data_IF_751549760679
#
_entry.id   IF_751549760679
#
_cell.length_a   1.000
_cell.length_b   1.000
_cell.length_c   1.000
_cell.angle_alpha   90.00
_cell.angle_beta   90.00
_cell.angle_gamma   90.00
#
_symmetry.space_group_name_H-M   'P 1'
#
loop_
_entity.id
_entity.type
_entity.pdbx_description
1 polymer ?
#
# COMPACT_ATOMS: atom_id res chain seq x y z
N UNK A 1 4.14 10.42 -35.00
CA UNK A 1 4.01 10.47 -33.24
C UNK A 1 3.62 9.46 -32.44
N UNK A 2 3.46 8.21 -31.76
CA UNK A 2 2.55 7.41 -31.82
C UNK A 2 2.14 7.76 -30.09
N UNK A 3 0.85 8.59 -29.98
CA UNK A 3 0.49 8.90 -28.81
C UNK A 3 0.37 7.29 -27.92
N UNK A 4 1.26 7.02 -27.16
CA UNK A 4 1.27 6.33 -25.98
C UNK A 4 0.19 5.84 -25.29
N UNK A 5 -0.96 4.96 -25.80
CA UNK A 5 -2.06 4.60 -24.82
C UNK A 5 -1.52 4.03 -23.57
N UNK A 6 -1.10 4.34 -22.75
CA UNK A 6 -1.32 4.00 -21.16
C UNK A 6 -2.55 3.16 -21.17
N UNK A 7 -2.45 1.93 -21.73
CA UNK A 7 -3.82 1.39 -21.34
C UNK A 7 -4.96 1.74 -20.25
N UNK A 8 -5.98 2.36 -20.82
CA UNK A 8 -7.14 2.70 -20.29
C UNK A 8 -7.89 2.63 -19.58
N UNK A 9 -7.65 1.06 -19.34
CA UNK A 9 -8.16 -0.03 -18.79
C UNK A 9 -7.70 -0.71 -16.93
N UNK A 10 -6.62 -0.03 -16.58
CA UNK A 10 -6.02 0.03 -15.13
C UNK A 10 -6.63 0.93 -14.40
N UNK A 11 -7.78 0.46 -13.89
CA UNK A 11 -8.08 1.91 -13.22
C UNK A 11 -8.79 1.41 -11.92
N UNK A 12 -8.30 -0.11 -11.73
CA UNK A 12 -9.21 -0.58 -10.41
C UNK A 12 -8.39 -0.72 -9.49
N UNK A 13 -8.13 -0.55 -8.01
CA UNK A 13 -7.60 -0.31 -7.15
C UNK A 13 -8.34 -1.57 -5.94
N UNK A 14 -7.48 -2.49 -5.34
CA UNK A 14 -7.75 -3.17 -4.29
C UNK A 14 -7.02 -2.56 -2.92
N UNK A 15 -7.49 -2.24 -1.69
CA UNK A 15 -6.83 -2.12 -0.54
C UNK A 15 -7.21 -2.52 0.47
N UNK A 16 -6.70 -2.94 1.30
CA UNK A 16 -6.33 -3.94 2.41
C UNK A 16 -6.46 -3.25 3.28
N UNK A 17 -7.64 -2.93 4.15
CA UNK A 17 -7.96 -2.08 5.35
C UNK A 17 -8.82 -3.54 6.63
N UNK A 18 -8.22 -4.37 6.85
CA UNK A 18 -9.00 -5.18 7.52
C UNK A 18 -8.47 -5.76 8.77
N UNK A 19 -7.44 -5.43 9.15
CA UNK A 19 -6.18 -6.03 10.10
C UNK A 19 -7.01 -5.25 11.11
N UNK A 20 -6.22 -6.07 12.72
CA UNK A 20 -6.54 -5.61 13.79
C UNK A 20 -5.94 -3.92 13.99
N UNK A 21 -4.64 -3.98 14.10
CA UNK A 21 -3.90 -2.40 14.04
C UNK A 21 -3.38 -2.46 15.87
N UNK A 22 -2.92 -3.60 16.29
CA UNK A 22 -2.64 -3.79 17.25
C UNK A 22 -1.71 -3.22 17.93
N UNK A 23 -0.29 -2.50 17.00
CA UNK A 23 0.45 -2.00 17.16
C UNK A 23 0.21 -0.43 17.62
N UNK A 24 -1.03 -0.05 17.33
CA UNK A 24 -1.48 1.42 17.44
C UNK A 24 -2.75 1.36 18.25
N UNK A 25 -2.72 0.64 19.53
CA UNK A 25 -4.07 0.08 20.40
C UNK A 25 -4.85 0.99 21.10
N UNK A 26 -3.93 2.30 20.69
CA UNK A 26 -4.34 3.75 21.73
C UNK A 26 -5.27 4.28 21.03
N UNK A 27 -5.51 4.14 19.48
CA UNK A 27 -6.49 4.02 18.20
C UNK A 27 -7.58 3.20 18.30
N UNK A 28 -6.23 2.21 17.70
CA UNK A 28 -7.44 1.15 17.00
C UNK A 28 -8.36 0.14 18.23
N UNK A 29 -8.47 0.28 19.39
CA UNK A 29 -9.82 0.73 20.35
C UNK A 29 -10.77 1.10 19.98
N UNK A 30 -10.74 2.08 19.47
CA UNK A 30 -11.67 3.04 19.02
C UNK A 30 -12.14 2.90 17.36
N UNK A 31 -11.62 2.79 16.54
CA UNK A 31 -11.65 2.83 15.21
C UNK A 31 -10.92 1.73 14.70
N UNK A 32 -11.31 1.35 13.24
CA UNK A 32 -10.01 0.81 12.44
C UNK A 32 -8.94 1.34 11.66
N UNK A 33 -7.53 1.14 12.24
CA UNK A 33 -6.34 1.37 11.26
C UNK A 33 -6.72 2.25 10.29
N UNK A 34 -7.25 2.29 9.38
CA UNK A 34 -7.57 2.80 8.11
C UNK A 34 -8.43 3.93 8.34
N UNK A 35 -9.12 4.38 9.40
CA UNK A 35 -10.15 5.15 10.04
C UNK A 35 -9.28 6.28 10.80
N UNK A 36 -8.10 5.37 11.34
CA UNK A 36 -7.42 6.91 11.90
C UNK A 36 -6.82 8.33 11.43
N UNK A 37 -7.40 9.56 11.88
CA UNK A 37 -6.97 10.67 11.25
C UNK A 37 -5.61 11.47 11.38
N UNK A 38 -5.17 11.85 10.17
CA UNK A 38 -4.33 12.66 9.81
C UNK A 38 -5.00 14.06 9.33
N UNK A 39 -4.70 15.20 9.61
CA UNK A 39 -5.28 16.92 9.29
C UNK A 39 -6.60 16.14 9.13
N UNK A 40 -7.20 15.52 10.18
CA UNK A 40 -9.00 15.74 10.28
C UNK A 40 -9.75 14.87 8.84
N UNK A 41 -8.71 13.91 8.15
CA UNK A 41 -9.11 13.16 7.56
C UNK A 41 -8.40 11.72 7.64
N UNK A 42 -9.34 10.29 7.62
CA UNK A 42 -8.61 9.15 8.09
C UNK A 42 -7.83 8.97 6.68
N UNK A 43 -6.78 8.26 7.00
CA UNK A 43 -5.57 7.80 5.99
C UNK A 43 -5.94 7.12 5.51
N UNK A 44 -7.05 6.24 5.15
CA UNK A 44 -7.79 5.47 4.01
C UNK A 44 -8.36 6.75 2.96
N UNK A 45 -8.57 8.26 3.32
CA UNK A 45 -9.06 9.26 2.49
C UNK A 45 -7.71 9.45 1.77
N UNK A 46 -6.60 9.43 2.49
CA UNK A 46 -5.02 10.58 1.95
C UNK A 46 -5.12 9.38 0.49
N UNK A 47 -4.88 7.73 0.84
CA UNK A 47 -4.46 6.69 -0.28
C UNK A 47 -5.53 6.56 -0.87
N UNK A 48 -6.91 7.25 -1.17
CA UNK A 48 -8.12 7.04 -2.22
C UNK A 48 -7.58 8.30 -2.81
N UNK A 49 -7.32 9.31 -2.47
CA UNK A 49 -7.17 10.79 -2.48
C UNK A 49 -5.73 10.64 -3.78
N UNK A 50 -4.75 9.90 -3.50
CA UNK A 50 -3.07 9.41 -4.52
C UNK A 50 -3.47 8.96 -5.67
N UNK A 51 -5.17 8.03 -5.39
CA UNK A 51 -5.50 6.98 -6.48
C UNK A 51 -6.40 7.50 -7.62
N UNK A 52 -7.37 8.64 -6.85
CA UNK A 52 -8.07 9.68 -7.73
C UNK A 52 -7.14 10.58 -8.67
N UNK A 53 -6.21 11.07 -8.34
CA UNK A 53 -5.25 11.89 -8.96
C UNK A 53 -4.82 11.16 -9.92
N UNK A 54 -4.46 10.10 -9.65
CA UNK A 54 -3.91 9.10 -10.88
C UNK A 54 -5.22 8.87 -11.97
N UNK A 55 -6.60 9.30 -12.09
CA UNK A 55 -7.19 8.78 -12.49
C UNK A 55 -8.52 6.73 -12.33
N UNK A 56 -7.62 6.97 -11.38
CA UNK A 56 -8.60 5.54 -10.67
C UNK A 56 -9.57 5.49 -9.88
N UNK A 57 -10.98 4.86 -10.72
CA UNK A 57 -12.42 4.98 -10.86
C UNK A 57 -12.85 3.86 -9.52
N UNK A 58 -12.17 2.73 -9.90
CA UNK A 58 -12.46 1.86 -9.11
C UNK A 58 -11.70 1.38 -7.98
N UNK A 59 -12.40 1.58 -6.54
CA UNK A 59 -11.64 1.27 -5.41
C UNK A 59 -12.66 0.04 -4.95
N UNK A 60 -11.84 -0.91 -4.61
CA UNK A 60 -12.38 -1.99 -3.66
C UNK A 60 -11.46 -2.37 -2.63
N UNK A 61 -12.65 -2.04 -1.13
CA UNK A 61 -11.87 -2.01 0.23
C UNK A 61 -12.33 -3.31 1.02
N UNK A 62 -11.00 -4.14 0.72
CA UNK A 62 -11.16 -5.08 1.73
C UNK A 62 -11.27 -4.99 3.47
N UNK A 63 -12.45 -4.91 3.98
CA UNK A 63 -12.42 -4.52 5.15
C UNK A 63 -13.14 -5.90 6.46
N UNK A 64 -12.60 -5.70 7.74
CA UNK A 64 -13.07 -6.65 8.83
C UNK A 64 -12.87 -6.08 9.83
N UNK A 65 -11.64 -5.67 10.76
CA UNK A 65 -12.49 -5.39 11.76
C UNK A 65 -12.69 -3.69 11.73
N UNK A 66 -14.04 -3.88 12.47
CA UNK A 66 -14.75 -2.55 12.90
C UNK A 66 -14.83 -2.15 11.31
N UNK A 67 -15.10 -2.91 10.31
CA UNK A 67 -15.50 -3.00 8.45
C UNK A 67 -16.42 -1.80 8.66
N UNK A 68 -17.80 -1.77 9.67
CA UNK A 68 -18.94 -0.95 9.35
C UNK A 68 -18.70 0.78 9.30
N UNK A 69 -17.41 0.67 10.35
CA UNK A 69 -17.36 2.05 10.32
C UNK A 69 -16.55 2.48 9.12
N UNK A 70 -16.10 1.75 8.09
CA UNK A 70 -15.37 1.84 7.11
C UNK A 70 -16.42 2.65 5.71
N UNK A 71 -17.57 1.52 5.81
CA UNK A 71 -18.69 1.49 5.09
C UNK A 71 -19.44 2.46 5.35
N UNK A 72 -19.58 2.88 6.56
CA UNK A 72 -20.18 4.20 7.31
C UNK A 72 -19.44 5.33 6.64
N UNK A 73 -18.64 5.91 6.86
CA UNK A 73 -17.77 6.52 6.29
C UNK A 73 -17.77 7.15 5.12
N UNK A 74 -17.40 5.93 3.96
CA UNK A 74 -17.92 6.10 2.58
C UNK A 74 -19.15 6.07 1.71
N UNK A 75 -20.03 5.98 2.35
CA UNK A 75 -21.76 5.90 2.09
C UNK A 75 -22.18 7.45 2.17
N UNK A 76 -21.61 8.39 2.71
CA UNK A 76 -21.12 9.50 2.63
C UNK A 76 -20.95 10.49 0.92
N UNK A 77 -20.57 9.66 0.29
CA UNK A 77 -20.03 10.08 -1.49
C UNK A 77 -19.45 11.24 -1.29
N UNK A 78 -18.39 11.08 -0.50
CA UNK A 78 -17.38 12.40 -0.34
C UNK A 78 -16.47 12.00 -1.64
N UNK A 79 -16.44 11.18 -2.59
CA UNK A 79 -15.71 11.19 -4.24
C UNK A 79 -16.76 10.99 -4.90
N UNK A 80 -17.03 12.33 -5.67
CA UNK A 80 -18.08 12.38 -6.56
C UNK A 80 -17.59 11.02 -8.11
N UNK A 81 -17.12 11.16 -8.39
CA UNK A 81 -16.54 10.10 -9.40
C UNK A 81 -15.70 9.33 -9.42
N UNK A 82 -15.85 8.42 -8.47
CA UNK A 82 -15.09 7.65 -7.67
C UNK A 82 -16.46 6.38 -7.33
N UNK A 83 -16.24 5.09 -7.54
CA UNK A 83 -16.96 3.84 -7.12
C UNK A 83 -16.18 3.28 -6.05
N UNK A 84 -16.88 3.37 -4.67
CA UNK A 84 -15.99 2.96 -3.54
C UNK A 84 -16.62 1.11 -3.29
N UNK A 85 -16.38 0.26 -3.71
CA UNK A 85 -17.20 -1.07 -2.85
C UNK A 85 -16.13 -1.41 -1.28
N UNK A 86 -16.81 -0.96 -0.35
CA UNK A 86 -16.41 -1.90 0.65
C UNK A 86 -17.00 -3.02 1.17
N UNK A 87 -16.15 -3.71 1.21
CA UNK A 87 -16.90 -5.53 1.21
C UNK A 87 -15.87 -6.09 2.22
N UNK A 88 -17.11 -6.67 3.01
CA UNK A 88 -16.07 -7.57 4.44
C UNK A 88 -15.31 -9.05 4.10
N UNK A 89 -14.58 -9.05 4.28
CA UNK A 89 -13.59 -9.64 4.05
C UNK A 89 -13.26 -10.91 5.18
N UNK A 90 -14.13 -10.79 6.22
CA UNK A 90 -13.62 -11.84 7.21
C UNK A 90 -12.90 -10.98 8.32
N UNK A 91 -12.96 -11.01 9.73
CA UNK A 91 -12.23 -10.74 10.86
C UNK A 91 -10.65 -11.21 10.82
N UNK A 92 -11.30 -12.41 10.88
CA UNK A 92 -9.65 -13.32 10.72
C UNK A 92 -8.95 -13.61 9.22
N UNK A 93 -9.38 -13.06 7.98
CA UNK A 93 -8.74 -13.44 7.12
C UNK A 93 -7.38 -12.68 7.22
N UNK A 94 -6.29 -13.46 6.73
CA UNK A 94 -4.94 -13.02 6.05
C UNK A 94 -4.81 -12.06 4.53
N UNK A 95 -3.74 -11.52 4.36
CA UNK A 95 -3.95 -10.69 2.84
C UNK A 95 -4.45 -11.44 1.77
N UNK A 96 -3.73 -12.44 1.42
CA UNK A 96 -4.27 -13.53 0.21
C UNK A 96 -6.00 -13.69 0.58
N UNK A 97 -6.12 -14.23 1.46
CA UNK A 97 -7.60 -14.59 1.65
C UNK A 97 -8.55 -13.64 1.06
N UNK A 98 -7.76 -12.10 1.85
CA UNK A 98 -8.67 -11.21 1.59
C UNK A 98 -9.24 -10.67 -0.31
N UNK A 99 -7.87 -10.96 -1.16
CA UNK A 99 -7.97 -10.80 -1.99
C UNK A 99 -8.48 -11.72 -3.37
N UNK A 100 -8.43 -13.16 -2.48
CA UNK A 100 -9.27 -14.21 -3.20
C UNK A 100 -10.62 -13.93 -2.77
N UNK A 101 -11.68 -13.27 -2.13
CA UNK A 101 -12.99 -13.00 -1.46
C UNK A 101 -13.45 -12.40 -2.93
N UNK A 102 -12.40 -11.32 -3.18
CA UNK A 102 -12.63 -9.93 -4.18
C UNK A 102 -12.26 -10.53 -5.94
N UNK A 103 -11.71 -11.75 -5.99
CA UNK A 103 -10.85 -12.27 -7.27
C UNK A 103 -12.01 -11.81 -8.09
N UNK A 104 -13.35 -11.97 -8.36
CA UNK A 104 -14.52 -11.94 -9.50
C UNK A 104 -14.75 -10.50 -9.86
N UNK A 105 -14.39 -9.66 -8.76
CA UNK A 105 -14.80 -8.35 -8.90
C UNK A 105 -13.03 -7.62 -9.82
N UNK A 106 -12.14 -8.57 -9.69
CA UNK A 106 -10.83 -8.13 -10.33
C UNK A 106 -11.00 -7.91 -11.95
N UNK A 107 -10.21 -6.94 -12.58
CA UNK A 107 -10.01 -6.56 -13.95
C UNK A 107 -8.76 -7.79 -14.02
N UNK A 108 -8.23 -8.26 -15.12
CA UNK A 108 -7.01 -8.58 -15.39
C UNK A 108 -5.60 -8.34 -15.03
N UNK A 109 -5.50 -6.73 -14.85
CA UNK A 109 -4.25 -6.42 -13.83
C UNK A 109 -5.03 -4.79 -13.00
N UNK A 110 -4.88 -5.32 -12.39
CA UNK A 110 -4.62 -3.98 -10.95
C UNK A 110 -4.44 -3.75 -9.95
N UNK A 111 -4.19 -2.73 -9.62
CA UNK A 111 -3.65 -2.17 -8.32
C UNK A 111 -3.78 -2.58 -6.93
N UNK A 112 -3.43 -3.19 -6.10
CA UNK A 112 -2.86 -3.24 -4.29
C UNK A 112 -2.13 -2.22 -3.76
N UNK A 113 -2.91 -1.94 -2.57
CA UNK A 113 -2.34 -1.48 -1.38
C UNK A 113 -2.97 -1.77 -0.29
N UNK A 114 -1.90 -1.51 0.58
CA UNK A 114 -2.08 -1.77 2.32
C UNK A 114 -3.25 -0.02 2.54
N UNK A 115 -3.56 -0.31 3.66
CA UNK A 115 -4.58 0.87 4.43
C UNK A 115 -3.92 1.62 5.34
N UNK A 116 -2.96 1.93 5.43
CA UNK A 116 -1.92 2.42 6.45
C UNK A 116 -0.94 3.01 5.83
N UNK A 117 -0.14 3.17 4.94
CA UNK A 117 0.82 4.12 4.54
C UNK A 117 0.23 5.02 3.26
N UNK A 118 1.12 6.25 3.30
CA UNK A 118 0.64 7.32 2.63
C UNK A 118 2.45 7.10 1.69
N UNK A 119 2.55 8.42 0.77
CA UNK A 119 3.79 8.06 -0.25
C UNK A 119 3.08 8.83 -1.11
N UNK A 120 4.05 9.80 -2.21
CA UNK A 120 4.18 10.24 -3.29
C UNK A 120 4.62 9.41 -4.63
N UNK A 121 4.76 8.11 -4.58
CA UNK A 121 4.74 7.25 -5.77
C UNK A 121 4.08 7.54 -7.12
N UNK A 122 4.71 7.80 -7.76
CA UNK A 122 3.89 7.71 -9.12
C UNK A 122 3.27 6.45 -9.71
N UNK A 123 2.04 6.30 -9.39
CA UNK A 123 0.76 5.16 -9.65
C UNK A 123 1.10 5.01 -11.48
N UNK A 124 1.15 5.94 -12.36
CA UNK A 124 1.44 5.92 -13.41
C UNK A 124 2.75 5.43 -13.87
N UNK A 125 3.51 5.63 -13.45
CA UNK A 125 5.38 5.29 -13.80
C UNK A 125 5.48 3.84 -13.56
N UNK A 126 5.03 3.35 -11.87
CA UNK A 126 4.78 1.83 -11.63
C UNK A 126 3.42 0.83 -12.35
N UNK A 127 2.81 1.10 -12.28
CA UNK A 127 1.79 0.86 -13.68
C UNK A 127 2.76 0.31 -14.92
N UNK A 128 2.95 1.30 -15.49
CA UNK A 128 4.06 1.46 -16.96
C UNK A 128 5.02 0.34 -16.54
N UNK A 129 6.24 0.34 -15.54
CA UNK A 129 6.91 -0.36 -15.20
C UNK A 129 6.28 -1.95 -15.16
N UNK A 130 5.12 -2.10 -14.60
CA UNK A 130 4.49 -3.31 -14.32
C UNK A 130 4.25 -4.14 -15.92
N UNK A 131 4.03 -3.10 -16.99
CA UNK A 131 3.26 -3.68 -18.14
C UNK A 131 4.76 -4.13 -19.34
N UNK A 132 6.21 -2.86 -19.08
CA UNK A 132 7.32 -2.92 -19.27
C UNK A 132 8.07 -4.44 -19.05
N UNK A 133 7.53 -4.99 -17.55
CA UNK A 133 8.65 -5.68 -17.25
C UNK A 133 7.77 -7.34 -17.48
N UNK A 134 6.39 -7.53 -18.44
CA UNK A 134 5.34 -8.47 -18.80
C UNK A 134 5.26 -9.31 -16.71
N UNK A 135 5.22 -7.97 -15.90
CA UNK A 135 4.91 -8.66 -14.81
C UNK A 135 3.79 -9.58 -14.12
N UNK A 136 4.18 -10.59 -13.08
CA UNK A 136 2.79 -10.85 -12.50
C UNK A 136 2.55 -10.43 -11.26
N UNK A 137 3.61 -9.50 -10.60
CA UNK A 137 3.99 -8.94 -9.41
C UNK A 137 4.70 -8.30 -9.13
N UNK A 138 4.53 -6.73 -9.58
CA UNK A 138 5.48 -5.15 -8.96
C UNK A 138 5.05 -5.23 -7.70
N UNK A 139 6.00 -4.83 -6.99
CA UNK A 139 6.58 -3.96 -5.91
C UNK A 139 6.91 -2.82 -5.89
N UNK A 140 6.54 -2.23 -5.16
CA UNK A 140 7.14 -0.53 -4.82
C UNK A 140 8.32 -0.96 -3.81
N UNK A 141 9.44 -0.56 -4.05
CA UNK A 141 10.44 -1.11 -2.94
C UNK A 141 10.78 1.11 -2.33
N UNK A 142 10.70 1.08 -1.32
CA UNK A 142 10.83 2.01 -0.52
C UNK A 142 11.85 2.35 0.34
N UNK A 143 12.67 3.54 0.67
CA UNK A 143 13.66 3.56 2.02
C UNK A 143 13.35 3.80 2.76
N UNK A 144 13.19 2.79 4.15
CA UNK A 144 12.09 3.68 5.56
C UNK A 144 12.94 4.64 6.19
N UNK A 145 12.34 5.79 6.61
CA UNK A 145 13.26 6.43 7.59
C UNK A 145 13.88 5.64 9.01
N UNK A 146 15.25 5.52 8.66
CA UNK A 146 15.96 4.69 10.09
C UNK A 146 15.44 4.92 11.39
N UNK A 147 15.03 4.08 12.12
CA UNK A 147 14.66 5.06 13.53
C UNK A 147 15.90 4.52 14.76
N UNK A 148 16.76 4.14 13.99
CA UNK A 148 18.22 4.09 14.60
C UNK A 148 19.36 4.51 14.07
N UNK A 149 20.41 4.76 14.53
CA UNK A 149 22.06 4.77 13.96
C UNK A 149 22.47 3.78 13.64
N UNK A 150 23.15 3.93 11.90
CA UNK A 150 23.49 2.38 11.33
C UNK A 150 25.19 2.31 11.49
N UNK A 151 25.57 1.24 11.68
CA UNK A 151 27.28 0.88 11.64
C UNK A 151 27.66 0.20 10.32
N UNK A 152 28.66 0.33 10.39
CA UNK A 152 29.66 -0.59 9.52
C UNK A 152 30.82 -0.46 10.09
N UNK A 153 30.96 -1.62 10.00
CA UNK A 153 32.53 -2.27 10.42
C UNK A 153 33.40 -3.35 9.17
N UNK A 154 34.17 -3.48 9.57
CA UNK A 154 35.98 -4.68 9.27
C UNK A 154 35.54 -5.84 9.44
N UNK A 155 36.39 -7.00 9.03
CA UNK A 155 36.09 -8.39 9.34
C UNK A 155 36.89 -8.53 10.95
N UNK A 156 37.57 -7.39 10.99
CA UNK A 156 37.83 -7.11 12.82
C UNK A 156 37.23 -6.82 13.85
N UNK A 157 35.89 -6.42 13.52
CA UNK A 157 34.66 -5.96 14.01
C UNK A 157 35.01 -4.47 14.49
N UNK A 158 36.15 -4.14 13.71
CA UNK A 158 36.17 -2.56 14.12
C UNK A 158 35.24 -1.43 13.05
N UNK A 159 34.75 -0.65 13.93
CA UNK A 159 33.75 0.40 13.71
C UNK A 159 34.84 1.40 12.55
N UNK A 160 34.22 1.02 11.32
CA UNK A 160 34.50 1.92 10.10
C UNK A 160 33.80 2.52 9.81
N UNK A 161 32.74 3.26 9.87
CA UNK A 161 31.17 4.45 9.91
C UNK A 161 30.12 4.30 10.94
N UNK A 162 29.87 5.14 11.27
CA UNK A 162 28.66 5.38 12.43
C UNK A 162 27.89 6.53 11.64
N UNK A 163 26.56 6.19 11.27
CA UNK A 163 25.29 7.13 10.97
C UNK A 163 24.54 7.43 11.12
N UNK A 164 24.04 8.17 12.12
CA UNK A 164 22.94 8.54 12.91
C UNK A 164 22.13 9.00 11.99
N UNK A 165 20.70 8.22 11.77
CA UNK A 165 19.49 8.11 10.98
C UNK A 165 19.96 8.75 9.72
N UNK A 166 20.84 7.29 8.95
CA UNK A 166 21.24 7.72 7.66
C UNK A 166 19.82 6.50 6.90
N UNK A 167 19.79 7.18 5.40
CA UNK A 167 19.57 6.85 4.51
C UNK A 167 20.13 5.44 3.82
N UNK A 168 20.15 4.37 4.17
CA UNK A 168 21.10 3.06 3.64
C UNK A 168 20.13 2.80 2.10
N UNK A 169 20.95 3.80 1.34
CA UNK A 169 19.90 3.42 -0.24
C UNK A 169 19.85 2.21 -0.85
N UNK A 170 20.28 1.10 0.03
CA UNK A 170 20.52 -0.13 -0.78
C UNK A 170 19.57 -0.91 0.17
N UNK A 171 18.74 -0.97 0.91
CA UNK A 171 18.11 -1.59 1.95
C UNK A 171 16.30 -0.73 1.79
N UNK A 172 15.52 -1.77 0.03
CA UNK A 172 14.37 -1.16 0.37
C UNK A 172 13.73 -2.19 0.86
N UNK A 173 12.46 -1.80 1.26
CA UNK A 173 11.71 -2.60 1.71
C UNK A 173 10.40 -2.63 0.67
N UNK A 174 9.45 -3.55 1.07
CA UNK A 174 8.23 -3.49 0.53
C UNK A 174 7.14 -2.29 1.13
N UNK A 175 6.64 -0.98 0.09
CA UNK A 175 6.38 0.33 0.18
C UNK A 175 4.72 -0.05 -0.04
N UNK A 176 4.01 -1.50 0.33
CA UNK A 176 2.95 -2.00 0.32
C UNK A 176 1.97 -1.11 -1.10
N UNK A 177 2.10 -0.93 -1.75
CA UNK A 177 2.16 -0.30 -3.27
C UNK A 177 2.40 -1.32 -4.17
N UNK A 178 1.44 -1.93 -5.29
CA UNK A 178 1.91 -2.71 -5.82
C UNK A 178 0.86 -2.72 -7.12
N UNK A 179 1.61 -3.24 -8.19
CA UNK A 179 0.53 -3.96 -9.30
C UNK A 179 0.65 -5.09 -9.98
N UNK A 180 -0.69 -5.93 -9.56
CA UNK A 180 -0.69 -7.03 -10.03
C UNK A 180 -1.62 -7.95 -11.55
N UNK A 181 -0.96 -8.79 -11.86
CA UNK A 181 -1.63 -9.35 -12.94
C UNK A 181 -2.34 -10.69 -11.97
N UNK A 182 -4.04 -11.27 -12.78
CA UNK A 182 -4.97 -11.85 -12.04
C UNK A 182 -4.14 -13.14 -12.17
N UNK A 183 -2.96 -13.23 -12.67
CA UNK A 183 -2.36 -14.82 -12.79
C UNK A 183 -1.75 -15.40 -11.36
N UNK A 184 -1.92 -14.14 -10.42
CA UNK A 184 -1.69 -14.52 -8.91
C UNK A 184 -2.39 -15.08 -8.32
N UNK A 185 -3.57 -15.20 -8.64
CA UNK A 185 -4.58 -16.30 -8.08
C UNK A 185 -3.92 -17.95 -8.21
N UNK A 186 -3.14 -18.06 -9.55
CA UNK A 186 -2.39 -19.40 -9.09
C UNK A 186 -1.46 -20.19 -8.35
N UNK A 187 -0.97 -18.85 -7.99
CA UNK A 187 -0.32 -18.82 -6.48
C UNK A 187 -0.53 -18.75 -5.34
N UNK A 188 -2.05 -18.76 -5.00
CA UNK A 188 -2.47 -18.61 -3.77
C UNK A 188 -3.53 -19.60 -4.08
N UNK A 189 -3.33 -20.60 -2.86
CA UNK A 189 -4.38 -21.84 -2.61
C UNK A 189 -5.99 -21.28 -1.73
N UNK A 190 -6.58 -21.14 -2.88
CA UNK A 190 -8.21 -20.47 -1.84
C UNK A 190 -8.44 -21.25 -0.86
N UNK A 191 -8.20 -22.64 -0.32
CA UNK A 191 -8.77 -23.30 1.03
C UNK A 191 -7.59 -23.06 1.93
N UNK A 192 -7.01 -22.41 1.92
CA UNK A 192 -6.17 -21.80 3.31
C UNK A 192 -6.11 -20.42 3.19
N UNK A 193 -5.57 -19.91 4.73
CA UNK A 193 -6.01 -18.49 4.77
C UNK A 193 -4.58 -18.22 5.22
N UNK A 194 -3.89 -17.82 3.67
CA UNK A 194 -2.83 -17.28 3.62
C UNK A 194 -2.39 -15.89 3.79
N UNK A 195 -1.15 -15.24 3.85
CA UNK A 195 -0.43 -13.94 4.17
C UNK A 195 0.14 -14.17 2.29
N UNK A 196 -0.39 -13.02 1.66
CA UNK A 196 0.01 -12.88 0.35
C UNK A 196 1.76 -12.71 0.53
N UNK A 197 2.52 -11.99 1.51
CA UNK A 197 3.69 -12.03 2.04
C UNK A 197 4.77 -12.92 1.95
N UNK A 198 4.11 -14.08 2.30
CA UNK A 198 4.94 -15.27 2.15
C UNK A 198 4.60 -16.57 1.42
N UNK A 199 4.36 -17.16 1.22
CA UNK A 199 4.22 -18.68 0.04
C UNK A 199 3.59 -18.14 -0.88
N UNK A 200 2.65 -17.35 -1.54
CA UNK A 200 2.51 -16.60 -2.54
C UNK A 200 3.25 -16.13 -3.00
N UNK A 201 3.91 -14.66 -2.59
CA UNK A 201 5.07 -14.17 -2.62
C UNK A 201 6.02 -14.48 -3.32
N UNK A 202 7.40 -15.66 -2.05
CA UNK A 202 7.69 -16.64 -2.23
C UNK A 202 8.11 -17.04 -4.05
N UNK A 203 6.60 -18.19 -3.90
CA UNK A 203 6.50 -18.92 -5.24
C UNK A 203 6.27 -17.65 -6.68
N UNK A 204 5.88 -16.81 -6.59
CA UNK A 204 5.83 -15.48 -7.98
C UNK A 204 7.15 -15.33 -7.93
N UNK A 205 8.05 -15.06 -6.95
CA UNK A 205 9.44 -14.53 -7.14
C UNK A 205 10.37 -15.56 -7.78
N UNK A 206 10.58 -17.35 -7.39
CA UNK A 206 11.01 -18.20 -8.15
C UNK A 206 10.71 -18.39 -9.54
N UNK A 207 9.22 -17.70 -10.06
CA UNK A 207 8.98 -17.72 -11.62
C UNK A 207 9.58 -16.47 -12.30
N UNK A 208 10.49 -15.59 -11.31
CA UNK A 208 11.27 -14.65 -12.62
C UNK A 208 9.93 -13.42 -12.78
N UNK A 209 9.02 -13.66 -12.66
CA UNK A 209 7.80 -12.39 -13.09
C UNK A 209 7.63 -11.55 -11.74
N UNK A 210 8.07 -11.00 -10.86
CA UNK A 210 8.18 -10.18 -9.37
C UNK A 210 9.22 -9.38 -9.71
N UNK A 211 9.10 -8.20 -10.03
CA UNK A 211 10.12 -6.82 -9.73
C UNK A 211 9.84 -5.80 -8.98
N UNK A 212 10.71 -5.26 -8.80
CA UNK A 212 10.85 -4.34 -7.63
C UNK A 212 10.64 -2.70 -8.36
N UNK A 213 9.57 -1.60 -8.35
CA UNK A 213 9.94 -0.53 -9.01
C UNK A 213 10.62 0.53 -7.55
N UNK A 214 11.67 1.06 -7.70
CA UNK A 214 12.33 1.23 -6.31
C UNK A 214 11.71 3.24 -6.24
N UNK A 215 11.03 3.48 -5.35
CA UNK A 215 11.05 4.99 -5.41
C UNK A 215 12.03 5.32 -4.71
N UNK A 216 12.37 6.57 -4.73
CA UNK A 216 13.29 7.07 -3.66
C UNK A 216 12.25 8.91 -2.98
N UNK A 217 11.22 8.90 -3.08
CA UNK A 217 10.12 10.02 -3.01
C UNK A 217 9.84 9.47 -1.50
N UNK A 218 9.32 10.27 -0.56
CA UNK A 218 8.33 10.43 0.57
C UNK A 218 7.56 8.83 0.41
N UNK A 219 7.77 8.02 1.49
CA UNK A 219 6.72 7.06 2.24
C UNK A 219 7.15 6.78 4.09
N UNK A 220 5.46 6.62 4.04
CA UNK A 220 5.33 6.71 5.41
C UNK A 220 4.32 5.48 5.68
N UNK A 221 4.31 4.90 6.54
CA UNK A 221 3.75 4.20 6.84
C UNK A 221 2.86 4.37 8.60
N UNK A 222 2.21 4.19 9.23
CA UNK A 222 1.48 4.88 9.87
C UNK A 222 1.40 3.49 10.99
N UNK A 223 2.23 3.00 11.57
CA UNK A 223 2.45 1.31 12.62
C UNK A 223 2.34 2.06 14.17
N UNK A 224 2.50 2.86 14.37
CA UNK A 224 2.56 3.64 16.02
C UNK A 224 2.06 4.97 15.96
N UNK A 225 2.27 5.21 17.13
CA UNK A 225 1.20 6.70 17.60
C UNK A 225 2.75 8.00 17.28
N UNK A 226 4.13 7.56 17.28
CA UNK A 226 4.76 8.33 17.07
C UNK A 226 4.43 8.30 15.21
N UNK A 227 4.19 7.57 14.65
CA UNK A 227 4.08 7.46 13.02
C UNK A 227 3.04 8.77 12.59
N UNK A 228 1.45 8.07 13.66
CA UNK A 228 0.38 9.31 13.33
C UNK A 228 1.20 10.71 13.71
N UNK A 229 1.78 11.11 14.70
CA UNK A 229 2.25 12.42 15.59
C UNK A 229 3.16 12.97 14.11
N UNK A 230 4.01 12.34 13.86
CA UNK A 230 4.91 12.76 12.67
C UNK A 230 3.79 13.00 11.47
N UNK A 231 2.78 12.00 11.03
CA UNK A 231 2.57 12.17 9.61
C UNK A 231 1.48 13.44 10.05
N UNK A 232 0.99 14.08 10.97
CA UNK A 232 0.36 15.08 11.22
C UNK A 232 0.96 16.38 11.94
N UNK A 233 2.48 16.09 12.07
CA UNK A 233 3.21 17.21 11.56
C UNK A 233 4.07 17.71 10.88
N UNK A 234 3.99 16.70 9.61
CA UNK A 234 3.91 16.82 8.19
C UNK A 234 2.54 17.57 7.87
N UNK A 235 1.30 17.29 7.94
CA UNK A 235 0.22 17.65 7.10
C UNK A 235 0.11 19.29 7.62
N UNK A 236 0.88 19.64 9.22
CA UNK A 236 0.70 21.43 9.31
C UNK A 236 1.77 22.03 8.42
N UNK A 237 2.46 21.32 8.24
CA UNK A 237 4.09 21.97 8.08
C UNK A 237 4.26 21.75 6.39
N UNK A 238 4.42 20.66 6.00
CA UNK A 238 5.17 20.18 4.60
C UNK A 238 3.94 19.05 4.06
N UNK A 239 3.38 19.30 2.99
CA UNK A 239 2.57 18.21 2.95
C UNK A 239 2.72 16.98 1.69
N UNK A 240 4.41 16.74 2.14
CA UNK A 240 5.34 15.45 1.42
C UNK A 240 4.17 14.35 0.24
N UNK A 241 3.13 13.79 0.76
CA UNK A 241 2.68 13.20 -0.21
C UNK A 241 1.41 13.52 -0.29
N UNK A 242 0.42 14.73 -0.53
CA UNK A 242 0.07 15.41 -0.93
C UNK A 242 0.07 16.09 -2.58
N UNK A 243 -0.06 14.85 -3.45
CA UNK A 243 0.13 15.10 -4.70
C UNK A 243 -0.97 15.63 -5.60
N UNK A 244 -2.09 15.48 -5.11
CA UNK A 244 -3.29 16.12 -5.41
C UNK A 244 -3.93 17.70 -5.21
N UNK A 245 -4.52 18.21 -6.04
CA UNK A 245 -5.24 19.98 -5.85
C UNK A 245 -6.03 19.87 -4.81
N UNK A 246 -6.64 20.91 -4.40
CA UNK A 246 -7.70 20.98 -3.67
C UNK A 246 -9.13 21.14 -4.40
#
# INVERSE_FOLDING_TARGET
MAKNKIDSKLDTVVILAGGLGTRLAEETKKKPKPMVEIGRKPILWHIIKHYEHYGFKNIIICAGYKGEMIKKFFKKNIFKDIKINVLDTGLNSLTARRLIKVKKLLPENFCLTYGDAVADINIKKLVKFHFDKNSIFTISGVIPVSKYGSIKYDRSNKITKFMEKSDFIDNFVSGGYFVLNKKIFKFINDKKNLMLEKEPMTNIAKTGKMYIYKHYGFWQCMDTLRDKLYLEDLWKKNLRWKIWQN
#
